data_IF_595732379782
#
_entry.id   IF_595732379782
#
_cell.length_a   1.000
_cell.length_b   1.000
_cell.length_c   1.000
_cell.angle_alpha   90.00
_cell.angle_beta   90.00
_cell.angle_gamma   90.00
#
_symmetry.space_group_name_H-M   'P 1'
#
loop_
_entity.id
_entity.type
_entity.pdbx_description
1 polymer ?
#
# COMPACT_ATOMS: atom_id res chain seq x y z
N UNK A 1 18.71 -79.03 -15.03
CA UNK A 1 18.63 -78.21 -13.92
C UNK A 1 19.10 -76.81 -14.21
N UNK A 2 18.78 -76.13 -13.91
CA UNK A 2 19.21 -74.54 -14.08
C UNK A 2 19.64 -73.42 -13.41
N UNK A 3 20.06 -72.46 -14.68
CA UNK A 3 20.62 -70.52 -14.50
C UNK A 3 21.31 -70.34 -14.94
N UNK A 4 20.49 -69.39 -16.29
CA UNK A 4 21.65 -69.02 -17.13
C UNK A 4 21.09 -67.61 -16.33
N UNK A 5 22.61 -67.11 -16.00
CA UNK A 5 22.64 -65.30 -15.23
C UNK A 5 22.42 -64.60 -16.10
N UNK A 6 21.51 -63.59 -16.36
CA UNK A 6 21.72 -62.08 -16.99
C UNK A 6 22.16 -61.68 -16.37
N UNK A 7 23.72 -61.09 -16.69
CA UNK A 7 24.62 -60.40 -16.47
C UNK A 7 23.70 -58.91 -17.56
N UNK A 8 23.24 -57.97 -16.79
CA UNK A 8 22.63 -56.78 -17.52
C UNK A 8 23.97 -55.78 -17.96
N UNK A 9 24.04 -55.26 -19.03
CA UNK A 9 24.85 -54.75 -19.14
C UNK A 9 24.87 -53.20 -18.97
N UNK A 10 23.87 -52.84 -18.11
CA UNK A 10 23.75 -51.44 -18.07
C UNK A 10 23.30 -51.84 -15.95
N UNK A 11 24.25 -51.06 -15.35
CA UNK A 11 23.96 -51.35 -13.79
C UNK A 11 22.88 -50.32 -13.44
N UNK A 12 22.02 -50.60 -12.82
CA UNK A 12 21.13 -49.75 -12.46
C UNK A 12 21.67 -48.47 -11.61
N UNK A 13 22.86 -48.47 -11.63
CA UNK A 13 23.74 -46.83 -10.99
C UNK A 13 23.33 -46.39 -11.88
N UNK A 14 24.40 -46.23 -13.02
CA UNK A 14 24.64 -46.29 -14.56
C UNK A 14 23.60 -45.35 -14.86
N UNK A 15 21.99 -46.28 -14.83
CA UNK A 15 20.97 -45.61 -15.61
C UNK A 15 20.48 -44.38 -14.61
N UNK A 16 20.15 -44.28 -13.39
CA UNK A 16 20.17 -43.63 -12.65
C UNK A 16 21.15 -42.24 -12.76
N UNK A 17 22.48 -42.73 -13.20
CA UNK A 17 22.99 -41.15 -13.06
C UNK A 17 23.07 -40.70 -14.32
N UNK A 18 23.02 -41.63 -15.81
CA UNK A 18 22.36 -40.65 -16.92
C UNK A 18 20.90 -40.11 -16.82
N UNK A 19 20.35 -40.72 -16.26
CA UNK A 19 18.86 -40.47 -15.86
C UNK A 19 18.99 -39.38 -15.30
N UNK A 20 19.58 -38.61 -14.22
CA UNK A 20 19.85 -37.78 -13.33
C UNK A 20 20.16 -36.45 -14.42
N UNK A 21 21.65 -36.49 -14.83
CA UNK A 21 22.27 -35.73 -15.99
C UNK A 21 21.15 -35.20 -17.13
N UNK A 22 20.49 -36.27 -17.34
CA UNK A 22 19.38 -35.81 -18.86
C UNK A 22 18.13 -34.62 -17.85
N UNK A 23 17.90 -35.27 -16.98
CA UNK A 23 16.88 -33.85 -16.02
C UNK A 23 17.80 -32.66 -15.71
N UNK A 24 18.90 -32.95 -15.45
CA UNK A 24 19.42 -31.54 -15.12
C UNK A 24 19.72 -30.39 -16.58
N UNK A 25 20.03 -31.44 -17.71
CA UNK A 25 20.00 -30.91 -18.89
C UNK A 25 19.09 -30.09 -19.70
N UNK A 26 17.87 -30.78 -19.22
CA UNK A 26 16.86 -30.21 -19.99
C UNK A 26 16.12 -28.99 -19.04
N UNK A 27 16.31 -28.67 -17.80
CA UNK A 27 16.34 -27.68 -16.82
C UNK A 27 17.05 -26.63 -17.56
N UNK A 28 18.01 -26.81 -17.56
CA UNK A 28 19.19 -25.80 -18.02
C UNK A 28 18.51 -24.74 -19.45
N UNK A 29 17.48 -25.43 -20.37
CA UNK A 29 17.19 -24.20 -21.62
C UNK A 29 16.14 -23.41 -21.05
N UNK A 30 15.26 -24.29 -19.81
CA UNK A 30 14.32 -23.02 -18.83
C UNK A 30 15.14 -21.79 -18.57
N UNK A 31 16.26 -21.85 -18.17
CA UNK A 31 17.29 -21.07 -17.03
C UNK A 31 17.70 -19.78 -17.88
N UNK A 32 17.52 -20.23 -18.95
CA UNK A 32 18.16 -18.45 -20.13
C UNK A 32 16.66 -18.00 -19.90
N UNK A 33 15.55 -18.45 -20.62
CA UNK A 33 14.82 -18.21 -20.65
C UNK A 33 13.74 -17.10 -18.91
N UNK A 34 14.33 -17.95 -17.99
CA UNK A 34 13.87 -17.11 -16.36
C UNK A 34 14.74 -16.18 -16.16
N UNK A 35 16.62 -16.21 -16.94
CA UNK A 35 17.21 -14.85 -17.38
C UNK A 35 17.31 -13.99 -18.48
N UNK A 36 16.46 -14.41 -19.13
CA UNK A 36 15.63 -13.29 -20.33
C UNK A 36 14.38 -12.55 -19.91
N UNK A 37 13.64 -13.26 -18.97
CA UNK A 37 12.63 -12.47 -17.83
C UNK A 37 13.27 -11.79 -16.90
N UNK A 38 14.62 -12.18 -16.88
CA UNK A 38 15.34 -10.87 -15.82
C UNK A 38 15.85 -9.74 -16.81
N UNK A 39 15.29 -9.65 -18.01
CA UNK A 39 15.33 -8.13 -18.64
C UNK A 39 15.91 -6.65 -17.32
N UNK A 40 17.08 -6.34 -17.22
CA UNK A 40 17.62 -5.38 -16.37
C UNK A 40 16.51 -4.06 -16.77
N UNK A 41 15.22 -4.51 -17.28
CA UNK A 41 14.17 -3.13 -17.70
C UNK A 41 14.17 -2.57 -16.26
N UNK A 42 15.37 -1.06 -15.58
CA UNK A 42 14.36 -1.05 -14.69
C UNK A 42 12.91 -0.73 -14.51
N UNK A 43 12.42 -1.25 -13.58
CA UNK A 43 11.14 -0.84 -13.50
C UNK A 43 10.76 0.21 -13.34
N UNK A 44 9.63 0.95 -14.24
CA UNK A 44 9.30 2.58 -14.48
C UNK A 44 9.26 3.23 -12.62
N UNK A 45 10.23 3.70 -12.21
CA UNK A 45 10.39 4.45 -10.94
C UNK A 45 9.69 5.34 -10.72
N UNK A 46 9.22 5.75 -9.51
CA UNK A 46 8.13 6.80 -9.20
C UNK A 46 9.25 7.73 -8.68
N UNK A 47 9.36 8.89 -9.14
CA UNK A 47 9.96 9.91 -8.99
C UNK A 47 9.78 10.92 -7.17
N UNK A 48 7.91 11.00 -7.61
CA UNK A 48 7.68 11.93 -6.21
C UNK A 48 6.75 11.14 -5.85
N UNK A 49 6.34 10.91 -4.70
CA UNK A 49 4.60 10.07 -4.73
C UNK A 49 3.79 11.33 -3.12
N UNK A 50 2.43 11.45 -3.89
CA UNK A 50 1.72 12.31 -3.30
C UNK A 50 0.59 11.51 -2.58
N UNK A 51 0.51 10.96 -1.22
CA UNK A 51 -0.82 10.33 -0.08
C UNK A 51 -1.46 11.32 0.15
N UNK A 52 -2.82 11.06 0.17
CA UNK A 52 -4.00 11.57 -0.14
C UNK A 52 -4.83 10.90 0.93
N UNK A 53 -4.44 11.66 2.02
CA UNK A 53 -5.53 10.91 3.52
C UNK A 53 -6.92 11.66 3.52
N UNK A 54 -8.06 11.02 3.53
CA UNK A 54 -9.41 11.55 3.51
C UNK A 54 -9.82 11.22 5.16
N UNK A 55 -9.39 12.09 6.17
CA UNK A 55 -10.09 12.10 6.74
C UNK A 55 -11.41 12.37 7.12
N UNK A 56 -12.19 11.84 7.87
CA UNK A 56 -14.08 11.65 7.78
C UNK A 56 -14.40 11.24 6.31
N UNK A 57 -13.69 10.36 5.44
CA UNK A 57 -13.82 9.60 4.78
C UNK A 57 -14.64 10.34 3.14
N UNK A 58 -14.36 9.40 1.95
CA UNK A 58 -15.00 9.29 1.02
C UNK A 58 -15.85 7.81 1.18
N UNK A 59 -17.16 7.71 0.83
CA UNK A 59 -17.77 6.71 1.08
C UNK A 59 -17.28 5.57 -0.12
N UNK A 60 -16.71 4.34 0.66
CA UNK A 60 -16.59 3.50 -0.81
C UNK A 60 -17.88 2.94 -1.44
N UNK A 61 -18.72 2.81 -0.65
CA UNK A 61 -20.24 2.08 -1.32
C UNK A 61 -20.51 3.47 -2.50
N UNK A 62 -20.19 4.58 -2.24
CA UNK A 62 -20.78 5.70 -2.96
C UNK A 62 -20.04 6.04 -4.17
N UNK A 63 -18.71 5.16 -3.97
CA UNK A 63 -17.28 5.81 -5.19
C UNK A 63 -17.26 4.87 -5.97
N UNK A 64 -16.00 3.65 -4.80
CA UNK A 64 -15.53 2.96 -5.83
C UNK A 64 -15.92 1.61 -5.33
N UNK A 65 -16.59 1.23 -5.05
CA UNK A 65 -17.12 -0.67 -4.75
C UNK A 65 -19.03 -0.40 -4.68
N UNK A 66 -19.63 0.33 -5.18
CA UNK A 66 -21.14 0.50 -5.09
C UNK A 66 -22.15 -0.77 -5.07
N UNK A 67 -21.66 -1.59 -5.55
CA UNK A 67 -22.47 -3.49 -5.42
C UNK A 67 -24.09 -2.65 -6.29
N UNK A 68 -23.75 -2.44 -7.33
CA UNK A 68 -25.01 -1.97 -8.06
C UNK A 68 -25.87 -3.22 -8.39
N UNK A 69 -25.79 -4.22 -8.07
CA UNK A 69 -26.98 -5.29 -8.31
C UNK A 69 -27.44 -5.82 -6.91
N UNK A 70 -26.62 -4.80 -5.80
CA UNK A 70 -27.44 -5.59 -4.90
C UNK A 70 -29.03 -4.48 -4.72
N UNK A 71 -29.78 -5.39 -4.05
CA UNK A 71 -31.22 -4.76 -3.61
C UNK A 71 -31.08 -3.17 -3.13
N UNK A 72 -32.07 -2.34 -3.44
CA UNK A 72 -31.91 -0.95 -3.52
C UNK A 72 -31.94 -0.43 -2.09
N UNK A 73 -32.39 -1.23 -0.67
CA UNK A 73 -32.15 -0.96 0.18
C UNK A 73 -30.49 -1.59 0.91
N UNK A 74 -29.88 -1.92 0.05
CA UNK A 74 -28.18 -2.32 0.53
C UNK A 74 -27.18 -1.61 -0.74
N UNK A 75 -27.81 -1.03 -1.78
CA UNK A 75 -26.80 -0.22 -2.54
C UNK A 75 -27.11 1.15 -2.52
N UNK A 76 -26.00 1.69 -2.70
CA UNK A 76 -26.20 3.28 -2.81
C UNK A 76 -26.95 3.97 -3.57
N UNK A 77 -27.40 4.98 -3.27
CA UNK A 77 -28.47 6.38 -4.28
C UNK A 77 -27.77 6.36 -5.72
N UNK A 78 -26.38 6.82 -5.62
CA UNK A 78 -25.78 7.03 -6.91
C UNK A 78 -25.94 5.77 -7.86
N UNK A 79 -26.20 6.06 -9.07
CA UNK A 79 -26.02 5.06 -10.63
C UNK A 79 -23.87 5.52 -10.76
N UNK A 80 -23.86 3.62 -11.14
CA UNK A 80 -22.51 3.23 -11.96
C UNK A 80 -22.20 4.27 -13.14
N UNK A 81 -21.01 4.43 -13.56
CA UNK A 81 -20.90 4.81 -15.21
C UNK A 81 -19.39 3.21 -15.38
N UNK A 82 -19.13 2.86 -16.51
CA UNK A 82 -18.47 1.80 -17.02
C UNK A 82 -16.98 2.85 -17.04
N UNK A 83 -15.75 2.35 -16.67
CA UNK A 83 -14.89 3.27 -16.73
C UNK A 83 -13.52 3.02 -18.28
N UNK A 84 -12.97 3.39 -18.92
CA UNK A 84 -12.05 2.72 -19.46
C UNK A 84 -11.14 1.30 -19.81
N UNK A 85 -11.02 1.06 -17.94
CA UNK A 85 -10.67 -0.40 -17.44
C UNK A 85 -11.73 -0.94 -17.77
N UNK A 86 -11.77 -2.39 -18.69
CA UNK A 86 -12.56 -2.89 -19.05
C UNK A 86 -13.37 -3.68 -17.83
N UNK A 87 -14.48 -3.74 -17.48
CA UNK A 87 -15.49 -4.70 -16.32
C UNK A 87 -14.96 -3.35 -15.41
N UNK A 88 -14.15 -2.75 -15.04
CA UNK A 88 -14.31 -2.15 -13.90
C UNK A 88 -15.82 -0.86 -13.74
N UNK A 89 -16.80 -0.87 -13.15
CA UNK A 89 -17.71 0.44 -12.66
C UNK A 89 -17.16 1.34 -11.70
N UNK A 90 -17.69 2.49 -11.45
CA UNK A 90 -17.36 3.53 -10.37
C UNK A 90 -19.30 4.40 -10.23
N UNK A 91 -18.56 5.29 -9.83
CA UNK A 91 -19.89 6.42 -9.11
C UNK A 91 -19.72 7.26 -10.87
N UNK A 92 -21.08 7.56 -11.17
CA UNK A 92 -21.08 8.17 -12.10
C UNK A 92 -20.88 9.78 -12.06
N UNK A 93 -20.33 10.26 -10.66
CA UNK A 93 -20.26 11.74 -10.54
C UNK A 93 -18.67 11.38 -10.29
N UNK A 94 -18.02 10.33 -10.86
CA UNK A 94 -16.69 10.65 -10.71
C UNK A 94 -16.51 10.53 -12.60
N UNK A 95 -16.97 11.19 -13.67
CA UNK A 95 -16.23 10.68 -14.98
C UNK A 95 -14.95 10.86 -15.45
N UNK A 96 -14.46 12.07 -14.94
CA UNK A 96 -12.91 12.10 -14.96
C UNK A 96 -12.33 11.08 -14.77
N UNK A 97 -12.20 10.17 -13.30
CA UNK A 97 -11.49 9.17 -12.76
C UNK A 97 -12.13 8.41 -13.94
N UNK A 98 -13.21 7.93 -14.42
CA UNK A 98 -13.25 7.05 -14.87
C UNK A 98 -13.07 6.74 -16.35
N UNK A 99 -12.75 8.13 -16.55
CA UNK A 99 -12.06 8.35 -17.96
C UNK A 99 -10.69 8.35 -17.89
N UNK A 100 -9.88 8.20 -16.77
CA UNK A 100 -8.54 8.03 -16.81
C UNK A 100 -8.25 6.39 -15.91
N UNK A 101 -9.14 5.63 -16.22
CA UNK A 101 -9.01 4.29 -15.13
C UNK A 101 -8.01 3.42 -15.62
N UNK A 102 -7.02 3.87 -16.90
CA UNK A 102 -5.70 3.36 -17.73
C UNK A 102 -5.02 3.72 -16.78
N UNK A 103 -4.82 4.91 -15.83
CA UNK A 103 -3.76 5.79 -14.82
C UNK A 103 -3.89 5.49 -13.52
N UNK A 104 -5.05 4.29 -12.58
CA UNK A 104 -4.81 3.69 -11.43
C UNK A 104 -5.20 2.57 -11.36
N UNK A 105 -4.97 1.83 -9.86
CA UNK A 105 -5.48 0.73 -9.62
C UNK A 105 -6.13 0.99 -8.58
N UNK A 106 -7.23 -0.13 -8.38
CA UNK A 106 -8.34 -0.52 -7.34
C UNK A 106 -7.60 -1.35 -6.49
N UNK A 107 -7.82 -0.91 -4.85
CA UNK A 107 -7.47 -2.08 -4.01
C UNK A 107 -8.47 -2.20 -3.12
N UNK A 108 -9.44 -3.45 -3.19
CA UNK A 108 -10.85 -3.70 -2.40
C UNK A 108 -10.51 -4.60 -1.22
N UNK A 109 -9.50 -4.84 -1.31
CA UNK A 109 -8.57 -6.34 0.01
C UNK A 109 -8.24 -5.63 1.28
N UNK A 110 -8.19 -4.13 1.08
CA UNK A 110 -7.88 -3.48 2.38
C UNK A 110 -8.57 -3.48 3.07
N UNK A 111 -8.53 -4.50 4.43
CA UNK A 111 -9.76 -4.17 5.88
C UNK A 111 -8.72 -4.42 7.22
N UNK A 112 -9.62 -3.88 8.33
CA UNK A 112 -8.94 -3.61 9.43
C UNK A 112 -10.36 -4.15 11.04
N UNK A 113 -9.54 -5.38 11.82
CA UNK A 113 -11.39 -5.45 12.67
C UNK A 113 -11.60 -4.44 13.71
N UNK A 114 -11.08 -3.01 13.62
CA UNK A 114 -11.10 -2.02 14.39
C UNK A 114 -12.53 -1.20 13.97
N UNK A 115 -13.60 -0.60 14.91
CA UNK A 115 -14.49 0.03 14.26
C UNK A 115 -14.36 1.62 14.84
N UNK A 116 -13.43 2.10 15.36
CA UNK A 116 -12.99 3.40 15.93
C UNK A 116 -12.64 3.81 14.97
N UNK A 117 -12.72 5.48 14.67
CA UNK A 117 -12.20 6.27 13.92
C UNK A 117 -11.05 6.50 13.84
N UNK A 118 -10.37 6.76 15.17
CA UNK A 118 -9.30 6.84 15.79
C UNK A 118 -7.88 5.49 15.66
N UNK A 119 -8.36 4.69 15.75
CA UNK A 119 -7.97 3.79 15.52
C UNK A 119 -7.48 3.29 14.03
N UNK A 120 -8.95 3.74 13.08
CA UNK A 120 -8.49 3.57 11.63
C UNK A 120 -7.81 4.53 11.43
N UNK A 121 -7.62 5.78 11.65
CA UNK A 121 -6.45 7.17 11.20
C UNK A 121 -5.51 6.34 11.53
N UNK A 122 -4.71 5.18 12.84
CA UNK A 122 -3.46 5.44 13.24
C UNK A 122 -3.29 4.15 12.05
N UNK A 123 -4.22 3.03 11.74
CA UNK A 123 -3.96 2.49 11.21
C UNK A 123 -3.38 2.05 9.82
N UNK A 124 -3.79 2.85 9.04
CA UNK A 124 -4.32 3.84 7.63
C UNK A 124 -2.75 4.47 7.48
N UNK A 125 -2.21 5.43 8.72
CA UNK A 125 -1.34 5.88 8.31
C UNK A 125 0.33 5.33 9.14
N UNK A 126 -0.47 4.18 9.44
CA UNK A 126 0.93 3.10 10.24
C UNK A 126 1.31 2.11 9.13
N UNK A 127 0.07 1.89 8.06
CA UNK A 127 0.20 0.50 7.83
C UNK A 127 0.16 -0.63 8.54
N UNK A 128 -0.23 -0.62 10.07
CA UNK A 128 -0.06 -1.59 10.89
C UNK A 128 -1.36 -1.83 11.48
N UNK A 129 -1.87 -2.73 11.45
CA UNK A 129 -3.48 -3.25 12.40
C UNK A 129 -3.14 -3.64 14.06
N UNK A 130 -2.07 -3.52 14.89
CA UNK A 130 -1.83 -3.47 16.02
C UNK A 130 -1.38 -2.21 16.35
N UNK A 131 -1.98 -1.25 17.34
CA UNK A 131 -1.60 -0.45 17.99
C UNK A 131 -0.84 0.09 18.86
N UNK A 132 -0.02 1.31 18.73
CA UNK A 132 1.62 1.05 19.20
C UNK A 132 1.12 1.04 20.83
N UNK A 133 1.97 0.51 21.66
CA UNK A 133 2.73 0.87 23.34
C UNK A 133 1.61 1.83 23.52
N UNK A 134 0.92 1.83 25.02
CA UNK A 134 0.51 3.12 25.45
C UNK A 134 -0.15 4.10 24.57
N UNK A 135 -0.97 3.66 23.13
CA UNK A 135 -2.09 4.08 22.58
C UNK A 135 -2.93 5.25 23.25
N UNK A 136 -2.37 6.72 22.86
CA UNK A 136 -3.38 7.76 23.13
C UNK A 136 -4.26 7.97 21.43
N UNK A 137 -5.67 7.63 22.04
CA UNK A 137 -6.11 8.11 20.51
C UNK A 137 -6.56 9.31 19.85
N UNK A 138 -5.72 10.66 20.71
CA UNK A 138 -6.02 11.94 20.46
C UNK A 138 -5.05 12.10 20.39
N UNK A 139 -3.91 11.89 21.02
CA UNK A 139 -2.18 12.56 21.21
C UNK A 139 -0.92 11.66 20.74
N UNK A 140 -0.18 11.97 19.95
CA UNK A 140 0.63 11.48 19.25
C UNK A 140 1.94 10.85 19.84
N UNK A 141 2.37 9.82 20.32
CA UNK A 141 3.68 9.90 21.26
C UNK A 141 4.62 9.05 20.82
N UNK A 142 5.91 9.49 21.38
CA UNK A 142 6.79 8.91 20.68
C UNK A 142 7.47 7.14 20.57
N UNK A 143 6.78 6.83 21.52
CA UNK A 143 6.38 5.28 21.11
C UNK A 143 5.78 4.77 20.36
N UNK A 144 4.69 5.37 19.56
CA UNK A 144 3.74 5.46 18.38
C UNK A 144 4.52 4.80 17.20
N UNK A 145 3.91 4.03 16.60
CA UNK A 145 4.26 3.62 14.91
C UNK A 145 4.32 4.61 14.21
N UNK A 146 5.91 4.74 13.54
CA UNK A 146 5.99 5.50 12.60
C UNK A 146 5.57 5.30 11.38
N UNK A 147 4.94 7.19 11.10
CA UNK A 147 3.88 7.37 10.05
C UNK A 147 4.32 7.00 8.37
N UNK A 148 3.86 6.92 7.66
CA UNK A 148 4.44 6.57 5.96
C UNK A 148 5.01 7.73 5.62
N UNK A 149 4.83 8.79 6.01
CA UNK A 149 5.49 10.12 5.48
C UNK A 149 7.37 10.15 7.00
N UNK A 150 7.49 9.51 8.05
CA UNK A 150 8.36 9.41 8.36
C UNK A 150 9.01 8.51 7.97
N UNK A 151 8.28 7.10 7.17
CA UNK A 151 8.85 5.73 6.97
C UNK A 151 9.74 6.01 5.88
N UNK A 152 8.88 6.85 4.37
CA UNK A 152 9.80 7.35 3.47
C UNK A 152 10.40 8.01 3.27
N UNK A 153 10.36 8.94 4.17
CA UNK A 153 11.83 10.26 4.67
C UNK A 153 12.92 9.69 4.94
N UNK A 154 12.52 8.58 5.82
CA UNK A 154 14.34 7.69 6.21
C UNK A 154 14.48 6.88 5.24
N UNK A 155 13.62 6.28 4.50
CA UNK A 155 14.27 5.84 3.37
C UNK A 155 14.66 6.27 1.98
N UNK A 156 14.28 7.52 1.50
CA UNK A 156 14.63 8.93 1.08
C UNK A 156 16.44 8.96 1.76
N UNK A 157 16.52 9.34 2.85
CA UNK A 157 17.75 9.87 3.65
C UNK A 157 18.40 8.57 3.30
N UNK A 158 18.13 7.43 4.02
CA UNK A 158 19.65 5.97 3.51
C UNK A 158 19.75 5.97 2.34
N UNK A 159 19.01 5.98 0.70
CA UNK A 159 19.26 5.85 0.12
C UNK A 159 20.11 6.65 -0.54
N UNK A 160 20.17 8.48 -0.24
CA UNK A 160 20.97 9.30 -0.66
C UNK A 160 20.53 9.83 -1.06
N UNK A 161 19.05 10.19 -1.68
CA UNK A 161 18.26 10.88 -1.96
C UNK A 161 17.38 12.35 -1.11
N UNK A 162 17.59 12.01 -0.14
CA UNK A 162 17.40 13.48 0.59
C UNK A 162 18.56 14.48 0.87
N UNK A 163 19.74 14.15 0.29
CA UNK A 163 20.56 15.41 0.10
C UNK A 163 20.45 15.70 -1.59
N UNK A 164 19.90 15.53 -2.32
CA UNK A 164 20.21 16.00 -4.21
C UNK A 164 19.78 17.44 -3.86
N UNK A 165 18.81 18.10 -3.48
CA UNK A 165 17.92 19.18 -3.43
C UNK A 165 18.02 20.35 -2.19
N UNK A 166 18.26 19.97 -0.90
CA UNK A 166 18.50 20.59 0.11
C UNK A 166 16.61 21.12 0.70
N UNK A 167 15.99 19.97 0.26
CA UNK A 167 14.38 20.22 0.66
C UNK A 167 14.34 19.40 1.62
N UNK A 168 13.30 18.92 2.95
CA UNK A 168 12.71 17.60 3.08
C UNK A 168 12.70 16.36 2.80
N UNK A 169 12.75 15.75 2.99
CA UNK A 169 12.52 13.89 2.04
C UNK A 169 10.86 13.79 2.15
N UNK A 170 10.40 14.26 3.43
CA UNK A 170 8.80 13.71 3.30
C UNK A 170 8.08 15.46 4.08
N UNK A 171 7.26 15.85 3.36
CA UNK A 171 6.46 17.07 3.75
C UNK A 171 4.74 16.72 3.72
N UNK A 172 4.77 17.24 4.95
CA UNK A 172 3.01 17.04 5.18
C UNK A 172 2.09 18.56 5.16
N UNK A 173 1.12 18.57 4.06
CA UNK A 173 0.22 19.64 3.89
C UNK A 173 -1.12 19.40 3.92
N UNK A 174 -2.14 20.16 4.21
CA UNK A 174 -1.66 21.56 4.45
C UNK A 174 -1.69 21.84 5.82
N UNK A 175 -1.89 20.71 7.01
CA UNK A 175 -1.57 20.93 8.05
C UNK A 175 -1.49 19.55 9.05
N UNK A 176 -1.26 19.03 10.08
CA UNK A 176 -1.58 17.50 11.03
C UNK A 176 -2.52 17.76 11.01
N UNK A 177 -3.40 16.20 11.02
CA UNK A 177 -4.74 15.82 11.27
C UNK A 177 -4.50 15.62 12.53
N UNK A 178 -5.74 16.53 13.23
CA UNK A 178 -6.07 16.63 14.96
C UNK A 178 -7.80 16.59 15.04
N UNK A 179 -7.45 15.49 16.33
CA UNK A 179 -9.24 15.47 16.62
C UNK A 179 -8.93 16.40 17.65
N UNK A 180 -8.62 16.52 18.19
CA UNK A 180 -8.61 17.89 19.94
C UNK A 180 -7.37 19.00 19.32
N UNK A 181 -7.81 20.32 20.05
CA UNK A 181 -6.76 21.18 19.95
C UNK A 181 -5.38 21.28 20.23
N UNK A 182 -5.06 19.45 21.14
CA UNK A 182 -3.64 19.95 21.46
C UNK A 182 -2.48 19.44 20.93
N UNK A 183 -2.81 18.08 20.13
CA UNK A 183 -2.08 17.00 19.87
C UNK A 183 -2.23 16.46 18.11
N UNK A 184 -1.85 16.47 17.41
CA UNK A 184 -1.76 15.27 16.41
C UNK A 184 -2.19 13.83 16.54
N UNK A 185 -3.09 13.75 15.74
CA UNK A 185 -3.38 12.00 15.75
C UNK A 185 -2.23 11.28 15.45
N UNK A 186 -2.35 10.34 16.41
CA UNK A 186 -1.28 9.03 16.05
C UNK A 186 -1.18 8.66 14.67
N UNK A 187 0.38 8.04 14.22
CA UNK A 187 0.74 7.48 13.11
C UNK A 187 1.19 8.76 12.36
N UNK A 188 1.28 10.33 12.41
CA UNK A 188 1.33 11.46 11.10
C UNK A 188 3.17 11.30 11.69
N UNK A 189 3.84 11.30 12.63
CA UNK A 189 4.96 11.59 13.27
C UNK A 189 5.85 10.28 13.47
N UNK A 190 7.19 10.28 13.36
CA UNK A 190 8.02 9.50 13.12
C UNK A 190 7.74 8.25 14.48
N UNK A 191 7.20 8.67 15.94
CA UNK A 191 7.43 8.07 16.72
C UNK A 191 8.54 7.21 17.31
N UNK A 192 8.57 5.87 17.02
CA UNK A 192 9.62 5.15 17.76
C UNK A 192 11.38 5.25 16.85
N UNK A 193 10.58 6.12 15.91
CA UNK A 193 11.93 6.07 14.65
C UNK A 193 12.66 7.47 15.52
N UNK A 194 12.49 8.19 16.44
CA UNK A 194 12.44 9.82 17.12
C UNK A 194 11.96 10.75 16.04
N UNK A 195 11.87 11.76 16.69
CA UNK A 195 11.51 13.41 16.55
C UNK A 195 12.64 13.71 15.09
N UNK A 196 13.77 13.67 15.31
CA UNK A 196 14.59 13.87 13.96
C UNK A 196 14.16 13.35 12.82
N UNK A 197 13.26 12.38 12.67
CA UNK A 197 12.80 11.78 11.50
C UNK A 197 11.33 12.38 11.58
N UNK A 198 10.85 12.94 11.96
CA UNK A 198 9.52 13.86 11.85
C UNK A 198 9.45 14.00 10.24
N UNK A 199 8.22 14.14 9.46
CA UNK A 199 7.65 14.80 8.11
C UNK A 199 7.78 15.91 8.69
N UNK A 200 8.53 17.01 7.46
CA UNK A 200 8.40 18.49 8.13
C UNK A 200 6.72 18.97 7.04
N UNK A 201 5.92 19.37 8.29
CA UNK A 201 4.63 20.00 8.60
C UNK A 201 4.46 21.11 8.06
N UNK A 202 4.20 22.07 6.59
CA UNK A 202 3.75 23.40 6.72
C UNK A 202 2.24 23.57 7.03
N UNK A 203 1.96 24.15 7.67
CA UNK A 203 0.92 24.72 8.61
C UNK A 203 0.12 25.84 7.02
N UNK A 204 -0.34 25.44 6.16
CA UNK A 204 -0.64 26.19 5.20
C UNK A 204 -2.21 26.51 5.15
N UNK A 205 -2.84 25.56 6.02
CA UNK A 205 -4.44 26.08 6.38
C UNK A 205 -4.91 27.76 6.44
N UNK A 206 -5.78 28.51 5.74
CA UNK A 206 -6.06 29.66 6.34
C UNK A 206 -7.36 29.57 7.25
N UNK A 207 -7.64 28.18 7.74
CA UNK A 207 -8.71 27.84 8.60
C UNK A 207 -8.30 26.94 9.37
N UNK A 208 -8.04 28.30 10.57
CA UNK A 208 -7.26 27.67 12.04
C UNK A 208 -8.04 26.09 12.61
N UNK A 209 -7.07 25.14 13.00
CA UNK A 209 -7.74 23.99 13.57
C UNK A 209 -8.54 24.25 14.84
N UNK A 210 -8.93 25.69 15.58
CA UNK A 210 -9.66 25.76 16.46
C UNK A 210 -11.41 25.53 16.17
N UNK A 211 -11.60 25.38 15.17
CA UNK A 211 -12.84 25.05 14.35
C UNK A 211 -13.02 23.14 14.22
N UNK A 212 -13.45 22.74 15.32
CA UNK A 212 -12.96 21.39 14.93
C UNK A 212 -13.90 20.90 14.05
N UNK A 213 -13.87 19.83 13.07
CA UNK A 213 -14.42 19.25 11.55
C UNK A 213 -15.69 18.91 12.42
N UNK A 214 -16.58 19.34 12.69
CA UNK A 214 -17.76 18.88 12.69
C UNK A 214 -18.65 19.64 11.96
N UNK A 215 -19.57 19.10 11.26
CA UNK A 215 -20.85 19.34 10.16
C UNK A 215 -21.00 20.83 10.52
N UNK A 216 -21.34 21.84 9.22
CA UNK A 216 -22.03 22.84 9.70
C UNK A 216 -22.73 23.25 10.46
N UNK A 217 -23.34 23.32 11.87
CA UNK A 217 -24.23 23.83 12.04
C UNK A 217 -25.70 24.14 11.46
N UNK A 218 -26.30 23.43 10.61
CA UNK A 218 -27.46 24.28 10.17
C UNK A 218 -28.19 25.66 11.69
#
# INVERSE_FOLDING_TARGET
MDRSSHDSIVSRRTALQAGTIGMLGLGMNHLQALRAGSTDSRSPRAESVIYIFLSGGLSQHETFDMNPDAPENIRGEFQTIATNTPGLRICGHLPMFAGRSDRWSLVRSLMHPNTSHEHGHTIMLTGRTQLPPGYRPRAAQATDWPGIAAVAGEGLRLAGRAALNNLPPAIVVPESLRLAPAQPVPGQMAGSMGAMRDPWVIDASPHRADTSWGAPTA
#
